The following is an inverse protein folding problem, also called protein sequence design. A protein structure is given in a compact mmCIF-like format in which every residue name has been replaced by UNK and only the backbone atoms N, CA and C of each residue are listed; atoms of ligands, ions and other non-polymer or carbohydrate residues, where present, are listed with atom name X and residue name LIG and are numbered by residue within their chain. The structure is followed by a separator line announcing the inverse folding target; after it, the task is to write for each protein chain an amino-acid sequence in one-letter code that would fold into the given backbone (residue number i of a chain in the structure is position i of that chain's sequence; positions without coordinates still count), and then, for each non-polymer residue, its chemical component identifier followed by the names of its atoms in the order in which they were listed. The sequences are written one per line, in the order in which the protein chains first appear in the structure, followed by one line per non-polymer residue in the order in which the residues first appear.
data_IF_549561268876
#
_entry.id   IF_549561268876
#
_cell.length_a   1.000
_cell.length_b   1.000
_cell.length_c   1.000
_cell.angle_alpha   90.00
_cell.angle_beta   90.00
_cell.angle_gamma   90.00
#
_symmetry.space_group_name_H-M   'P 1'
#
loop_
_entity.id
_entity.type
_entity.pdbx_description
1 polymer ?
#
# COMPACT_ATOMS: atom_id res chain seq x y z
N UNK A 1 -2.37 -0.14 10.04
CA UNK A 1 -0.51 -0.34 10.26
C UNK A 1 -0.49 -1.48 10.72
N UNK A 2 0.59 -2.28 10.38
CA UNK A 2 0.93 -3.56 10.57
C UNK A 2 1.29 -3.30 11.90
N UNK A 3 0.63 -4.76 12.99
CA UNK A 3 1.10 -4.86 14.18
C UNK A 3 2.57 -5.65 14.63
N UNK A 4 2.82 -4.71 15.14
CA UNK A 4 4.92 -4.59 15.55
C UNK A 4 4.53 -5.58 16.83
N UNK A 5 5.73 -6.99 16.89
CA UNK A 5 5.99 -7.64 18.02
C UNK A 5 5.93 -6.71 19.41
N UNK A 6 6.46 -5.64 19.65
CA UNK A 6 6.65 -4.75 20.46
C UNK A 6 5.60 -3.81 20.63
N UNK A 7 4.48 -3.77 21.53
CA UNK A 7 3.53 -3.63 21.83
C UNK A 7 3.86 -1.67 21.90
N UNK A 8 5.09 -1.66 23.17
CA UNK A 8 4.99 -0.31 23.16
C UNK A 8 5.30 0.47 22.09
N UNK A 9 6.23 -0.22 21.17
CA UNK A 9 6.41 0.56 20.19
C UNK A 9 5.28 1.14 19.56
N UNK A 10 4.81 -0.36 19.42
CA UNK A 10 3.22 -0.04 18.16
C UNK A 10 2.19 1.01 18.72
N UNK A 11 1.96 1.02 19.93
CA UNK A 11 1.17 2.21 20.79
C UNK A 11 2.41 3.36 20.60
N UNK A 12 3.60 3.51 20.94
CA UNK A 12 3.84 4.86 20.21
C UNK A 12 3.69 5.59 18.85
N UNK A 13 3.78 4.45 18.08
CA UNK A 13 3.53 5.01 16.50
C UNK A 13 2.34 5.22 16.56
N UNK A 14 0.73 4.68 16.86
CA UNK A 14 -0.51 5.12 17.53
C UNK A 14 -0.52 6.40 17.26
N UNK A 15 0.03 6.54 19.04
CA UNK A 15 -0.21 7.69 19.60
C UNK A 15 0.61 9.19 18.45
N UNK A 16 1.51 8.96 18.00
CA UNK A 16 2.18 9.59 16.93
C UNK A 16 1.68 10.03 15.51
N UNK A 17 1.04 9.01 15.09
CA UNK A 17 0.30 9.74 14.09
C UNK A 17 -1.61 10.13 14.71
N UNK A 18 -1.95 9.64 15.38
CA UNK A 18 -3.29 10.22 15.92
C UNK A 18 -3.14 11.92 16.58
N UNK A 19 -1.58 11.82 17.43
CA UNK A 19 -0.91 13.64 17.43
C UNK A 19 -1.21 14.53 16.09
N UNK A 20 -1.37 13.99 14.97
CA UNK A 20 -1.69 14.37 13.34
C UNK A 20 -2.84 14.43 12.79
N UNK A 21 -3.87 14.10 13.77
CA UNK A 21 -4.80 13.69 13.33
C UNK A 21 -5.55 12.71 12.73
N UNK A 22 -4.62 12.11 12.50
CA UNK A 22 -5.04 10.45 11.63
C UNK A 22 -5.33 9.38 12.32
N UNK A 23 -6.34 8.85 12.10
CA UNK A 23 -7.28 7.66 12.76
C UNK A 23 -6.29 6.65 12.30
N UNK A 24 -5.86 5.87 12.66
CA UNK A 24 -5.19 4.60 12.78
C UNK A 24 -5.86 3.13 12.97
N UNK A 25 -6.16 2.58 11.87
CA UNK A 25 -6.70 1.45 12.28
C UNK A 25 -5.84 0.05 11.77
N UNK A 26 -5.73 -0.39 12.81
CA UNK A 26 -4.31 -1.80 13.07
C UNK A 26 -4.89 -2.82 12.00
N UNK A 27 -3.51 -3.63 11.61
CA UNK A 27 -4.20 -4.84 10.70
C UNK A 27 -4.20 -5.78 11.67
N UNK A 28 -5.74 -5.87 12.37
CA UNK A 28 -6.11 -7.18 12.74
C UNK A 28 -7.13 -7.38 11.40
N UNK A 29 -7.97 -8.56 11.66
CA UNK A 29 -8.66 -9.49 10.82
C UNK A 29 -10.35 -8.95 10.67
N UNK A 30 -10.83 -8.05 11.45
CA UNK A 30 -11.42 -6.80 11.18
C UNK A 30 -10.89 -5.45 10.59
N UNK A 31 -10.02 -5.06 10.52
CA UNK A 31 -9.67 -3.85 9.79
C UNK A 31 -9.83 -4.09 8.28
N UNK A 32 -10.71 -4.68 7.46
CA UNK A 32 -11.05 -4.41 6.33
C UNK A 32 -12.52 -4.09 6.43
N UNK A 33 -13.08 -4.33 7.25
CA UNK A 33 -14.60 -3.91 7.44
C UNK A 33 -14.23 -2.39 8.13
N UNK A 34 -13.24 -1.64 8.94
CA UNK A 34 -13.15 -1.02 9.38
C UNK A 34 -13.13 0.19 7.96
N UNK A 35 -12.18 0.04 7.74
CA UNK A 35 -11.68 0.27 5.76
C UNK A 35 -12.92 0.60 5.42
N UNK A 36 -13.64 -0.39 5.09
CA UNK A 36 -14.88 -0.35 4.59
C UNK A 36 -16.00 0.57 4.76
N UNK A 37 -16.45 0.93 6.12
CA UNK A 37 -16.60 1.78 6.82
C UNK A 37 -16.56 3.16 6.78
N UNK A 38 -15.08 3.60 6.99
CA UNK A 38 -14.28 4.52 6.57
C UNK A 38 -14.78 5.19 5.08
N UNK A 39 -14.10 4.67 4.09
CA UNK A 39 -14.94 4.55 2.93
C UNK A 39 -16.31 5.22 2.60
N UNK A 40 -17.48 4.30 3.10
CA UNK A 40 -18.58 4.49 2.73
C UNK A 40 -18.93 5.76 3.45
N UNK A 41 -18.70 6.16 4.74
CA UNK A 41 -18.60 7.27 5.66
C UNK A 41 -18.12 8.78 5.43
N UNK A 42 -17.43 8.45 4.08
CA UNK A 42 -16.87 9.34 2.90
C UNK A 42 -15.51 10.04 3.89
N UNK A 43 -14.67 9.17 4.17
CA UNK A 43 -13.18 9.38 4.95
C UNK A 43 -12.26 9.01 3.66
N UNK A 44 -10.82 10.05 3.64
CA UNK A 44 -10.07 9.36 3.35
C UNK A 44 -8.97 8.38 3.90
N UNK A 45 -8.88 7.11 3.13
CA UNK A 45 -8.10 6.43 3.36
C UNK A 45 -7.12 5.98 2.62
N UNK A 46 -5.81 5.92 3.63
CA UNK A 46 -4.15 5.82 2.97
C UNK A 46 -3.62 4.86 3.40
N UNK A 47 -3.40 3.67 2.12
CA UNK A 47 -2.82 2.70 2.12
C UNK A 47 -1.65 2.09 1.47
N UNK A 48 -0.21 1.75 2.37
CA UNK A 48 0.60 0.92 1.52
C UNK A 48 0.17 0.20 1.11
N UNK A 49 0.92 0.73 -0.55
CA UNK A 49 0.64 -0.78 -2.09
C UNK A 49 1.53 -1.14 -2.20
N UNK A 50 3.15 -0.68 -1.89
CA UNK A 50 4.09 -0.99 -2.92
C UNK A 50 4.98 -2.42 -2.34
N UNK A 51 4.49 -3.33 -1.05
CA UNK A 51 4.86 -4.21 -0.18
C UNK A 51 4.09 -5.21 -0.20
N UNK A 52 3.99 -5.95 -0.57
CA UNK A 52 3.28 -7.29 -0.01
C UNK A 52 3.69 -8.25 1.78
N UNK A 53 3.09 -7.75 2.67
CA UNK A 53 3.58 -8.19 4.18
C UNK A 53 3.40 -9.31 4.18
N UNK A 54 4.36 -10.40 4.94
CA UNK A 54 3.79 -12.21 4.90
C UNK A 54 2.70 -11.73 5.87
N UNK A 55 2.08 -12.75 6.32
CA UNK A 55 1.54 -12.87 7.59
C UNK A 55 1.55 -14.62 7.38
N UNK A 56 2.03 -14.88 8.80
CA UNK A 56 2.46 -16.45 9.03
C UNK A 56 3.23 -17.26 7.93
N UNK A 57 4.38 -16.66 7.05
CA UNK A 57 4.98 -17.23 6.51
C UNK A 57 4.26 -17.42 4.98
N UNK A 58 3.49 -16.53 4.83
CA UNK A 58 2.54 -16.75 3.38
C UNK A 58 2.25 -15.50 3.06
N UNK A 59 3.00 -14.79 1.67
CA UNK A 59 2.39 -14.02 0.69
C UNK A 59 1.03 -14.04 0.19
N UNK A 60 0.07 -13.08 0.69
CA UNK A 60 -1.47 -13.19 -0.25
C UNK A 60 -1.84 -12.09 -0.88
N UNK A 61 -0.49 -11.45 -1.19
CA UNK A 61 -1.24 -10.72 -2.31
C UNK A 61 -1.56 -10.81 -3.80
N UNK A 62 -1.62 -9.68 -4.13
CA UNK A 62 -1.44 -9.85 -5.98
C UNK A 62 -0.29 -9.97 -6.75
N UNK A 63 -0.26 -11.10 -7.37
CA UNK A 63 0.95 -10.81 -8.25
C UNK A 63 0.72 -10.04 -9.52
N UNK A 64 1.83 -9.09 -9.64
CA UNK A 64 1.89 -7.95 -10.79
C UNK A 64 3.27 -8.42 -11.02
N UNK A 65 3.19 -7.36 -12.18
CA UNK A 65 4.74 -6.80 -13.05
C UNK A 65 5.07 -5.16 -12.61
N UNK A 66 6.75 -5.63 -11.85
CA UNK A 66 7.03 -4.39 -10.97
C UNK A 66 8.52 -4.19 -11.14
N UNK A 67 8.66 -3.00 -12.18
CA UNK A 67 10.02 -2.79 -12.47
C UNK A 67 10.73 -3.95 -13.62
N UNK A 68 9.41 -4.27 -14.20
CA UNK A 68 10.11 -5.95 -14.87
C UNK A 68 10.35 -6.98 -14.79
N UNK A 69 9.56 -7.05 -13.29
CA UNK A 69 10.21 -8.15 -12.45
C UNK A 69 8.56 -8.54 -12.06
N UNK A 70 8.45 -10.00 -11.82
CA UNK A 70 7.25 -10.26 -11.19
C UNK A 70 7.37 -10.23 -9.26
N UNK A 71 6.13 -9.59 -8.45
CA UNK A 71 6.40 -9.64 -7.10
C UNK A 71 4.64 -9.64 -7.08
N UNK A 72 5.09 -9.95 -5.70
CA UNK A 72 3.36 -9.90 -4.92
C UNK A 72 2.97 -8.35 -4.59
N UNK A 73 1.82 -7.68 -4.59
CA UNK A 73 1.31 -6.66 -3.63
C UNK A 73 0.28 -6.75 -3.16
N UNK A 74 -0.16 -6.15 -1.87
CA UNK A 74 -1.56 -5.85 -0.98
C UNK A 74 -2.80 -5.43 -2.30
N UNK A 75 -3.43 -5.93 -2.12
CA UNK A 75 -5.17 -6.28 -2.75
C UNK A 75 -5.84 -4.98 -2.46
N UNK A 76 -5.58 -4.55 -1.27
CA UNK A 76 -6.27 -3.66 -0.37
C UNK A 76 -7.08 -2.67 -1.06
N UNK A 77 -6.13 -1.71 -1.94
CA UNK A 77 -6.75 -0.33 -2.46
C UNK A 77 -7.61 -0.67 -3.85
N UNK A 78 -6.87 -1.87 -4.63
CA UNK A 78 -8.20 -2.43 -5.86
C UNK A 78 -9.11 -2.44 -5.43
N UNK A 79 -9.36 -3.85 -4.16
CA UNK A 79 -10.65 -4.15 -3.85
C UNK A 79 -11.53 -3.24 -3.05
N UNK A 80 -11.09 -2.71 -2.43
CA UNK A 80 -11.79 -1.40 -1.47
C UNK A 80 -12.44 -0.65 -2.67
N UNK A 81 -11.97 0.30 -3.49
CA UNK A 81 -12.15 0.93 -4.75
C UNK A 81 -13.50 0.28 -5.75
N UNK A 82 -13.08 -1.04 -5.68
CA UNK A 82 -14.39 -1.75 -6.81
C UNK A 82 -15.38 -1.92 -5.92
N UNK A 83 -15.36 -2.46 -4.58
CA UNK A 83 -16.27 -2.67 -3.41
C UNK A 83 -17.45 -1.57 -2.80
N UNK A 84 -16.28 -0.43 -2.62
CA UNK A 84 -17.21 0.44 -2.71
C UNK A 84 -17.41 2.13 -3.05
N UNK A 85 -17.17 1.60 -4.83
CA UNK A 85 -16.93 2.70 -5.53
C UNK A 85 -15.78 4.25 -5.08
N UNK A 86 -15.34 4.13 -3.94
CA UNK A 86 -13.92 5.18 -4.15
C UNK A 86 -13.47 5.42 -4.90
N UNK A 87 -12.68 6.46 -5.19
CA UNK A 87 -11.68 7.12 -6.51
C UNK A 87 -10.10 6.39 -6.03
N UNK A 88 -9.54 6.23 -6.85
CA UNK A 88 -8.24 5.27 -6.50
C UNK A 88 -7.65 6.28 -6.78
N UNK A 89 -6.37 6.91 -5.77
CA UNK A 89 -5.63 7.95 -6.54
C UNK A 89 -4.05 7.62 -6.10
N UNK A 90 -3.18 7.03 -6.82
CA UNK A 90 -1.86 6.93 -6.40
C UNK A 90 -0.96 8.36 -5.81
N UNK A 91 -0.43 7.97 -4.84
CA UNK A 91 0.36 9.57 -4.45
C UNK A 91 1.89 9.04 -4.00
N UNK A 92 2.79 9.84 -4.17
CA UNK A 92 3.89 9.54 -3.33
C UNK A 92 4.33 10.77 -3.11
N UNK A 93 5.29 10.86 -1.62
CA UNK A 93 5.56 12.11 -0.91
C UNK A 93 7.29 11.87 -1.20
N UNK A 94 7.90 13.41 -1.62
CA UNK A 94 9.76 13.46 -1.90
C UNK A 94 9.90 14.52 -1.15
N UNK A 95 11.32 14.50 -0.59
CA UNK A 95 11.86 15.47 0.04
C UNK A 95 11.97 16.33 -0.62
N UNK A 96 11.88 17.75 -0.33
CA UNK A 96 12.42 18.86 -1.21
C UNK A 96 13.79 19.31 -1.15
N UNK A 97 14.31 19.26 -2.66
CA UNK A 97 16.00 19.91 -2.24
C UNK A 97 16.26 21.06 -2.04
N UNK A 98 16.90 20.98 -1.51
CA UNK A 98 17.20 21.90 -1.00
C UNK A 98 16.72 22.97 0.41
N UNK A 99 15.51 22.40 0.88
CA UNK A 99 14.83 22.87 2.09
C UNK A 99 14.04 22.01 3.17
N UNK A 100 13.97 22.71 4.02
CA UNK A 100 13.20 21.27 5.21
C UNK A 100 11.72 21.39 4.91
N UNK A 101 11.56 20.41 4.04
CA UNK A 101 10.09 20.50 3.16
C UNK A 101 9.63 18.79 2.50
N UNK A 102 8.79 18.57 2.01
CA UNK A 102 7.80 17.70 1.47
C UNK A 102 7.20 18.42 0.24
N UNK A 103 7.71 17.25 -0.69
CA UNK A 103 6.47 17.66 -2.27
C UNK A 103 5.85 16.37 -2.06
N UNK A 104 3.99 16.69 -1.81
CA UNK A 104 3.57 15.25 -2.53
C UNK A 104 2.79 15.51 -3.91
N UNK A 105 2.71 14.40 -4.70
CA UNK A 105 2.26 14.44 -5.73
C UNK A 105 1.42 13.08 -5.73
N UNK A 106 -0.35 13.77 -6.09
CA UNK A 106 -1.30 12.67 -6.08
C UNK A 106 -1.44 12.40 -8.12
N UNK A 107 -1.86 11.57 -8.59
CA UNK A 107 -1.66 11.48 -9.89
C UNK A 107 -3.60 11.25 -10.04
N UNK A 108 -4.12 11.36 -11.43
CA UNK A 108 -5.54 11.49 -11.42
C UNK A 108 -6.06 9.95 -11.06
N UNK A 109 -7.25 9.97 -10.47
CA UNK A 109 -7.86 8.81 -10.47
C UNK A 109 -8.20 7.79 -11.58
N UNK A 110 -7.59 6.51 -11.12
CA UNK A 110 -7.42 5.05 -11.74
C UNK A 110 -8.96 4.98 -12.30
N UNK A 111 -8.97 4.59 -13.43
CA UNK A 111 -10.06 4.20 -13.76
C UNK A 111 -10.51 2.51 -12.76
N UNK A 112 -11.42 2.62 -12.06
CA UNK A 112 -12.49 1.06 -11.40
C UNK A 112 -13.67 1.08 -12.14
N UNK A 113 -13.59 0.17 -12.96
CA UNK A 113 -14.75 -0.63 -13.66
C UNK A 113 -14.37 -1.97 -13.26
N UNK A 114 -15.58 -2.57 -13.14
CA UNK A 114 -15.88 -4.12 -13.28
C UNK A 114 -15.81 -4.77 -14.41
N UNK A 115 -14.79 -5.46 -14.97
CA UNK A 115 -15.01 -5.61 -15.89
C UNK A 115 -14.91 -7.38 -16.22
N UNK A 116 -14.95 -7.79 -15.16
CA UNK A 116 -14.96 -9.49 -15.30
C UNK A 116 -15.04 -10.38 -13.90
N UNK A 117 -14.50 -10.69 -13.29
CA UNK A 117 -14.55 -11.65 -11.80
C UNK A 117 -13.83 -10.40 -10.96
N UNK A 118 -14.37 -10.76 -9.58
CA UNK A 118 -13.55 -9.71 -8.64
C UNK A 118 -12.02 -9.83 -8.60
N UNK A 119 -11.15 -11.08 -8.76
CA UNK A 119 -10.10 -11.46 -8.80
C UNK A 119 -9.26 -11.35 -9.90
N UNK A 120 -10.07 -10.88 -11.42
CA UNK A 120 -9.22 -10.73 -12.44
C UNK A 120 -9.60 -9.30 -12.54
N UNK A 121 -10.58 -8.75 -11.86
CA UNK A 121 -10.19 -6.50 -11.81
C UNK A 121 -9.75 -6.51 -10.56
N UNK A 122 -9.43 -7.25 -9.67
CA UNK A 122 -8.69 -6.83 -8.19
C UNK A 122 -6.99 -6.81 -9.34
N UNK A 123 -6.80 -7.61 -9.79
CA UNK A 123 -5.25 -8.08 -10.51
C UNK A 123 -5.17 -6.70 -11.41
N UNK A 124 -6.30 -7.11 -12.77
CA UNK A 124 -6.01 -5.49 -13.35
C UNK A 124 -5.74 -4.29 -12.56
N UNK A 125 -6.59 -3.85 -11.46
CA UNK A 125 -6.35 -2.93 -11.24
C UNK A 125 -4.79 -2.33 -10.24
N UNK A 126 -5.18 -3.57 -10.03
CA UNK A 126 -3.96 -3.50 -9.08
C UNK A 126 -2.45 -3.64 -9.94
N UNK A 127 -2.05 -4.04 -11.16
CA UNK A 127 -1.97 -3.73 -12.12
C UNK A 127 -0.75 -2.26 -12.54
N UNK A 128 -2.29 -1.33 -12.79
CA UNK A 128 -2.77 -0.05 -13.13
C UNK A 128 -2.11 0.64 -12.00
N UNK A 129 -2.88 0.48 -11.31
CA UNK A 129 -2.11 1.61 -9.83
C UNK A 129 -0.06 0.95 -9.74
N UNK A 130 0.16 0.10 -9.95
CA UNK A 130 1.44 -0.30 -9.72
C UNK A 130 2.34 0.50 -11.27
N UNK A 131 2.01 0.17 -12.12
CA UNK A 131 2.04 1.25 -13.30
C UNK A 131 2.41 2.80 -12.61
N UNK A 132 1.67 3.38 -12.28
CA UNK A 132 1.37 4.37 -11.41
C UNK A 132 2.33 4.99 -10.79
N UNK A 133 2.81 3.47 -9.16
CA UNK A 133 3.52 3.57 -8.64
C UNK A 133 5.31 3.67 -9.22
N UNK A 134 5.41 2.96 -10.45
CA UNK A 134 6.40 2.84 -11.17
C UNK A 134 7.23 4.39 -11.56
N UNK A 135 6.18 5.19 -12.31
CA UNK A 135 6.36 6.51 -12.86
C UNK A 135 6.44 7.31 -11.77
N UNK A 136 5.78 7.09 -10.54
CA UNK A 136 6.27 7.45 -8.78
C UNK A 136 8.02 7.82 -8.34
N UNK A 137 8.08 6.29 -8.31
CA UNK A 137 8.94 5.96 -7.54
C UNK A 137 10.23 6.69 -8.48
N UNK A 138 10.07 6.18 -10.07
CA UNK A 138 11.00 6.71 -11.15
C UNK A 138 11.59 8.06 -11.14
N UNK A 139 10.55 9.34 -10.88
CA UNK A 139 11.24 10.38 -10.33
C UNK A 139 12.23 10.80 -9.59
N UNK A 140 12.86 10.06 -8.13
CA UNK A 140 13.50 9.69 -7.36
C UNK A 140 13.62 8.79 -6.30
N UNK A 141 14.26 7.99 -7.02
CA UNK A 141 14.31 6.18 -6.65
C UNK A 141 14.74 6.02 -5.56
N UNK A 142 16.27 7.26 -5.18
CA UNK A 142 17.10 7.27 -3.99
C UNK A 142 15.87 7.41 -2.92
N UNK A 143 14.70 8.41 -2.80
CA UNK A 143 13.99 8.14 -1.66
C UNK A 143 13.26 7.05 -1.23
N UNK A 144 13.01 6.07 -2.23
CA UNK A 144 12.02 4.68 -2.03
C UNK A 144 12.67 4.11 -0.50
N UNK A 145 11.60 4.27 0.24
CA UNK A 145 12.40 3.64 1.49
C UNK A 145 11.50 2.12 1.56
N UNK A 146 12.61 1.92 0.39
CA UNK A 146 12.12 0.07 0.16
C UNK A 146 13.43 -0.82 0.70
N UNK A 147 13.78 -1.16 1.83
CA UNK A 147 14.93 -1.53 2.74
C UNK A 147 15.02 -3.21 2.72
N UNK A 148 13.57 -3.98 2.42
CA UNK A 148 13.54 -5.07 2.65
C UNK A 148 13.42 -5.82 1.09
N UNK A 149 13.81 -7.27 1.33
CA UNK A 149 13.36 -7.93 -0.53
C UNK A 149 12.38 -7.68 -0.81
N UNK A 150 11.88 -7.48 -1.91
CA UNK A 150 10.31 -7.16 -2.48
C UNK A 150 10.19 -8.33 -3.90
N UNK A 151 11.08 -8.79 -4.21
CA UNK A 151 10.91 -9.60 -5.81
C UNK A 151 11.67 -10.72 -4.82
N UNK A 152 11.26 -12.14 -5.40
CA UNK A 152 11.66 -13.54 -5.28
C UNK A 152 13.06 -13.79 -5.91
N UNK A 153 13.26 -12.93 -6.46
CA UNK A 153 14.85 -12.95 -6.96
C UNK A 153 15.94 -12.36 -5.61
N UNK A 154 15.65 -11.13 -5.05
CA UNK A 154 16.06 -10.81 -4.25
C UNK A 154 16.85 -11.71 -3.17
N UNK A 155 18.41 -11.63 -2.38
CA UNK A 155 18.19 -12.12 -1.26
C UNK A 155 17.94 -11.74 -0.53
N UNK A 156 17.83 -12.99 0.35
CA UNK A 156 16.82 -12.99 1.74
C UNK A 156 15.19 -12.77 1.81
N UNK A 157 14.84 -12.93 0.46
CA UNK A 157 13.49 -12.83 -0.11
C UNK A 157 12.51 -13.98 0.49
N UNK A 158 12.96 -15.30 1.23
CA UNK A 158 12.31 -16.39 1.89
C UNK A 158 12.41 -15.81 3.21
N UNK A 159 13.86 -15.94 3.74
CA UNK A 159 13.91 -15.04 5.22
C UNK A 159 13.21 -14.32 5.73
N UNK A 160 13.02 -13.08 4.79
CA UNK A 160 12.12 -11.91 5.31
C UNK A 160 10.32 -12.30 4.84
N UNK A 161 10.46 -13.46 5.04
CA UNK A 161 9.00 -14.37 4.91
C UNK A 161 8.50 -15.00 6.11
N UNK A 162 9.72 -15.28 7.08
CA UNK A 162 9.21 -16.11 7.97
C UNK A 162 9.45 -15.58 9.46
N UNK A 163 10.06 -14.46 9.32
CA UNK A 163 10.05 -13.57 10.68
C UNK A 163 8.74 -12.39 11.13
#
# INVERSE_FOLDING_TARGET
MERLENTELFEWFVGLRSSYGVNVIALTDDAGIAVGKALRDNHVVSLLCDRDIPKDGKRTGVEVQFFGETTTVPAGPAFFALRTGAQLLPMATFFTPGANGHKSVIRPALIVERQGSLREDVTRITQLLLLEIENLIRQAPEQWHLFQPNWPSDPGYLEATVA
#
